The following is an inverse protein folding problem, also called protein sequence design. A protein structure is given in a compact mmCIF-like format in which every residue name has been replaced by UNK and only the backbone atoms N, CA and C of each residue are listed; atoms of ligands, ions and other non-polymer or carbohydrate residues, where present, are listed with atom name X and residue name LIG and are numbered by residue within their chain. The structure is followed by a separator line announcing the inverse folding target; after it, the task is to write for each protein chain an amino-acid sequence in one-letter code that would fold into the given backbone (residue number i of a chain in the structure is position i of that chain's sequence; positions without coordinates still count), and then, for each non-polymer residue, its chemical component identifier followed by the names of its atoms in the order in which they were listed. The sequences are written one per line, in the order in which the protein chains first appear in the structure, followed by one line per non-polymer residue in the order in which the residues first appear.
data_IF_757485988676
#
_entry.id   IF_757485988676
#
_cell.length_a   1.000
_cell.length_b   1.000
_cell.length_c   1.000
_cell.angle_alpha   90.00
_cell.angle_beta   90.00
_cell.angle_gamma   90.00
#
_symmetry.space_group_name_H-M   'P 1'
#
loop_
_entity.id
_entity.type
_entity.pdbx_description
1 polymer ?
#
# COMPACT_ATOMS: atom_id res chain seq x y z
N UNK A 1 24.48 53.58 -33.08
CA UNK A 1 24.98 51.84 -33.56
C UNK A 1 24.85 51.14 -32.27
N UNK A 2 25.97 51.28 -31.64
CA UNK A 2 26.65 50.75 -30.29
C UNK A 2 25.59 50.44 -29.15
N UNK A 3 24.54 51.34 -28.79
CA UNK A 3 23.76 51.74 -28.34
C UNK A 3 22.38 50.62 -28.18
N UNK A 4 22.22 50.85 -29.61
CA UNK A 4 21.01 49.90 -29.86
C UNK A 4 21.46 48.00 -29.86
N UNK A 5 22.72 47.72 -30.04
CA UNK A 5 22.97 46.54 -29.81
C UNK A 5 23.51 46.39 -28.50
N UNK A 6 23.40 46.80 -27.61
CA UNK A 6 23.43 46.82 -26.45
C UNK A 6 21.57 46.43 -25.76
N UNK A 7 20.69 46.86 -26.30
CA UNK A 7 19.90 46.98 -26.15
C UNK A 7 19.26 45.49 -26.24
N UNK A 8 19.29 44.98 -27.64
CA UNK A 8 18.85 43.60 -27.89
C UNK A 8 19.59 42.60 -27.36
N UNK A 9 20.75 42.96 -26.92
CA UNK A 9 21.28 41.65 -25.79
C UNK A 9 20.39 41.64 -24.43
N UNK A 10 19.94 42.84 -23.67
CA UNK A 10 19.49 42.84 -22.76
C UNK A 10 18.06 42.05 -22.61
N UNK A 11 17.19 42.28 -23.67
CA UNK A 11 16.08 41.77 -24.31
C UNK A 11 16.47 40.33 -24.52
N UNK A 12 17.32 39.50 -24.67
CA UNK A 12 17.57 38.05 -24.99
C UNK A 12 17.94 37.11 -23.44
N UNK A 13 18.22 38.08 -22.68
CA UNK A 13 18.53 37.26 -21.10
C UNK A 13 17.31 36.72 -20.46
N UNK A 14 15.81 38.04 -20.73
CA UNK A 14 14.55 37.72 -19.96
C UNK A 14 14.04 36.21 -20.06
N UNK A 15 14.18 35.61 -20.91
CA UNK A 15 13.45 34.11 -20.94
C UNK A 15 14.08 32.94 -20.81
N UNK A 16 14.95 32.40 -19.57
CA UNK A 16 15.03 32.30 -19.02
C UNK A 16 14.52 31.87 -17.76
N UNK A 17 13.16 31.65 -18.35
CA UNK A 17 11.59 30.56 -17.37
C UNK A 17 12.08 29.23 -16.62
N UNK A 18 12.74 29.42 -15.43
CA UNK A 18 12.96 28.70 -14.33
C UNK A 18 12.09 27.37 -14.63
N UNK A 19 11.84 26.53 -15.66
CA UNK A 19 10.73 25.28 -14.78
C UNK A 19 11.27 24.93 -13.89
N UNK A 20 10.25 25.53 -12.36
CA UNK A 20 10.29 25.01 -11.41
C UNK A 20 9.66 23.27 -11.50
N UNK A 21 10.99 22.54 -11.36
CA UNK A 21 10.82 21.10 -11.53
C UNK A 21 9.73 20.73 -10.49
N UNK A 22 8.57 20.49 -10.52
CA UNK A 22 8.11 20.44 -9.52
C UNK A 22 8.07 18.72 -8.63
N UNK A 23 9.30 18.61 -7.82
CA UNK A 23 9.16 17.79 -7.02
C UNK A 23 8.04 17.06 -6.22
N UNK A 24 7.63 16.06 -6.64
CA UNK A 24 6.41 15.15 -5.54
C UNK A 24 6.36 15.24 -4.03
N UNK A 25 5.70 15.99 -4.09
CA UNK A 25 5.83 16.34 -2.19
C UNK A 25 5.41 14.57 -1.32
N UNK A 26 5.23 13.74 -1.92
CA UNK A 26 5.10 12.35 -1.36
C UNK A 26 6.59 11.96 -1.45
N UNK A 27 6.97 11.76 0.23
CA UNK A 27 8.38 11.05 0.03
C UNK A 27 8.05 9.31 0.31
N UNK A 28 7.11 8.93 0.36
CA UNK A 28 6.93 7.95 0.65
C UNK A 28 7.85 6.15 -0.79
N UNK A 29 8.37 6.03 -0.22
CA UNK A 29 8.89 4.66 -1.02
C UNK A 29 7.86 3.65 -1.83
N UNK A 30 7.99 4.16 -3.45
CA UNK A 30 7.05 3.37 -4.42
C UNK A 30 7.25 1.99 -4.85
N UNK A 31 6.77 1.63 -4.55
CA UNK A 31 6.72 -0.10 -4.76
C UNK A 31 5.73 -0.48 -6.19
N UNK A 32 6.30 -0.50 -7.37
CA UNK A 32 5.39 -0.47 -8.58
C UNK A 32 5.02 -1.92 -9.08
N UNK A 33 4.20 -2.08 -9.15
CA UNK A 33 3.35 -2.90 -9.43
C UNK A 33 2.69 -3.40 -10.26
N UNK A 34 2.55 -4.89 -11.24
CA UNK A 34 1.63 -4.78 -12.09
C UNK A 34 0.33 -4.73 -11.75
N UNK A 35 -0.83 -4.42 -12.62
CA UNK A 35 -2.56 -4.90 -12.17
C UNK A 35 -2.76 -5.62 -11.12
N UNK A 36 -2.20 -7.35 -11.43
CA UNK A 36 -2.53 -8.06 -10.90
C UNK A 36 -2.31 -7.93 -9.31
N UNK A 37 -1.07 -7.86 -9.56
CA UNK A 37 -0.08 -7.55 -8.15
C UNK A 37 -0.61 -6.62 -7.42
N UNK A 38 -0.56 -5.49 -7.72
CA UNK A 38 -1.61 -4.37 -7.07
C UNK A 38 -2.82 -4.41 -6.57
N UNK A 39 -3.79 -4.99 -7.69
CA UNK A 39 -5.13 -5.73 -7.59
C UNK A 39 -5.14 -6.51 -5.60
N UNK A 40 -4.08 -7.75 -6.22
CA UNK A 40 -3.74 -8.86 -4.89
C UNK A 40 -3.40 -7.69 -3.38
N UNK A 41 -2.31 -7.20 -3.80
CA UNK A 41 -2.11 -6.43 -2.32
C UNK A 41 -3.34 -5.66 -1.53
N UNK A 42 -4.13 -5.01 -2.61
CA UNK A 42 -4.88 -4.08 -2.22
C UNK A 42 -6.15 -5.00 -1.83
N UNK A 43 -6.30 -5.73 -2.46
CA UNK A 43 -7.97 -6.60 -1.92
C UNK A 43 -7.49 -7.70 -0.62
N UNK A 44 -6.11 -7.33 0.02
CA UNK A 44 -5.29 -7.98 1.10
C UNK A 44 -5.82 -7.16 2.21
N UNK A 45 -5.43 -5.82 1.89
CA UNK A 45 -5.48 -4.62 2.72
C UNK A 45 -6.86 -4.44 3.28
N UNK A 46 -7.76 -4.50 1.99
CA UNK A 46 -9.84 -4.50 2.68
C UNK A 46 -9.82 -5.06 3.26
N UNK A 47 -9.41 -6.86 2.99
CA UNK A 47 -9.69 -7.59 3.75
C UNK A 47 -9.44 -7.32 5.70
N UNK A 48 -7.93 -7.34 5.25
CA UNK A 48 -7.30 -6.85 6.95
C UNK A 48 -8.51 -5.65 7.92
N UNK A 49 -8.72 -4.41 6.86
CA UNK A 49 -9.24 -3.35 7.34
C UNK A 49 -10.97 -3.68 7.68
N UNK A 50 -11.60 -4.88 6.72
CA UNK A 50 -12.85 -5.26 6.86
C UNK A 50 -12.86 -6.04 8.62
N UNK A 51 -11.77 -6.82 8.57
CA UNK A 51 -11.77 -7.85 9.64
C UNK A 51 -11.09 -7.17 11.08
N UNK A 52 -10.74 -6.01 10.75
CA UNK A 52 -10.65 -4.89 11.97
C UNK A 52 -11.81 -4.30 12.33
N UNK A 53 -12.51 -4.15 11.71
CA UNK A 53 -13.68 -3.73 11.77
C UNK A 53 -14.50 -4.67 12.49
N UNK A 54 -14.59 -5.76 12.14
CA UNK A 54 -15.95 -6.86 12.28
C UNK A 54 -15.34 -7.63 14.25
N UNK A 55 -13.55 -7.66 14.41
CA UNK A 55 -13.23 -7.55 15.36
C UNK A 55 -13.87 -6.66 16.35
N UNK A 56 -13.62 -5.29 16.18
CA UNK A 56 -14.20 -4.20 16.74
C UNK A 56 -15.80 -4.14 17.19
N UNK A 57 -16.24 -4.31 16.19
CA UNK A 57 -17.82 -4.94 16.43
C UNK A 57 -18.27 -6.28 17.61
N UNK A 58 -17.47 -6.96 17.63
CA UNK A 58 -17.30 -8.12 18.49
C UNK A 58 -16.87 -7.82 19.82
N UNK A 59 -15.85 -7.15 20.03
CA UNK A 59 -15.25 -6.70 20.78
C UNK A 59 -16.51 -5.65 21.85
N UNK A 60 -17.31 -5.09 21.08
CA UNK A 60 -18.82 -3.72 21.71
C UNK A 60 -19.96 -5.06 21.92
N UNK A 61 -19.91 -6.47 21.74
CA UNK A 61 -20.51 -7.30 21.99
C UNK A 61 -20.28 -8.01 22.88
N UNK A 62 -18.65 -8.42 23.56
CA UNK A 62 -17.86 -9.05 24.36
C UNK A 62 -18.25 -10.61 23.72
N UNK A 63 -18.30 -11.00 22.32
CA UNK A 63 -18.26 -11.91 21.48
C UNK A 63 -16.82 -12.73 21.35
N UNK A 64 -16.32 -12.95 21.94
CA UNK A 64 -14.54 -13.49 22.20
C UNK A 64 -14.55 -15.03 20.97
N UNK A 65 -15.82 -15.80 20.42
CA UNK A 65 -16.15 -16.41 19.46
C UNK A 65 -15.62 -16.01 18.17
N UNK A 66 -16.53 -14.97 18.44
CA UNK A 66 -16.71 -14.42 17.06
C UNK A 66 -15.27 -13.66 16.46
N UNK A 67 -14.71 -12.82 18.06
CA UNK A 67 -13.27 -12.40 17.71
C UNK A 67 -12.32 -13.50 17.53
N UNK A 68 -12.13 -14.52 17.68
CA UNK A 68 -11.49 -15.89 17.83
C UNK A 68 -11.30 -16.11 16.06
N UNK A 69 -12.47 -16.20 15.95
CA UNK A 69 -12.58 -16.98 14.61
C UNK A 69 -12.27 -15.96 13.08
N UNK A 70 -12.77 -14.61 13.44
CA UNK A 70 -12.47 -13.59 12.50
C UNK A 70 -11.02 -13.12 12.63
N UNK A 71 -10.17 -12.87 13.52
CA UNK A 71 -9.31 -12.89 13.71
C UNK A 71 -7.98 -14.31 13.11
N UNK A 72 -8.64 -15.32 13.49
CA UNK A 72 -7.90 -16.52 12.89
C UNK A 72 -8.03 -16.90 11.43
N UNK A 73 -9.03 -15.90 10.58
CA UNK A 73 -9.16 -15.55 9.27
C UNK A 73 -8.37 -14.85 8.57
N UNK A 74 -7.56 -13.96 9.36
CA UNK A 74 -6.72 -12.63 8.88
C UNK A 74 -5.04 -13.37 9.21
N UNK A 75 -4.82 -14.50 10.11
CA UNK A 75 -3.83 -14.70 10.50
C UNK A 75 -2.88 -15.15 9.49
N UNK A 76 -1.58 -16.04 9.67
CA UNK A 76 -0.74 -16.29 8.80
C UNK A 76 -1.15 -17.41 8.09
N UNK A 77 -2.12 -17.80 8.35
CA UNK A 77 -3.23 -19.15 6.99
C UNK A 77 -3.67 -18.18 6.52
N UNK A 78 -4.26 -17.01 6.70
CA UNK A 78 -5.09 -16.55 5.27
C UNK A 78 -4.52 -16.76 3.93
N UNK A 79 -6.01 -16.91 3.76
CA UNK A 79 -5.66 -17.52 2.24
C UNK A 79 -5.16 -15.86 1.35
N UNK A 80 -4.41 -16.24 0.62
CA UNK A 80 -3.94 -15.24 -0.40
C UNK A 80 -2.47 -14.44 0.14
N UNK A 81 -2.36 -15.15 0.83
CA UNK A 81 -0.52 -14.66 1.98
C UNK A 81 0.67 -14.68 0.33
N UNK A 82 0.97 -13.87 -0.33
CA UNK A 82 1.95 -13.80 -1.14
C UNK A 82 2.04 -14.85 -2.26
N UNK A 83 1.30 -15.22 -3.11
CA UNK A 83 1.33 -15.75 -4.18
C UNK A 83 2.47 -15.95 -4.99
N UNK A 84 3.64 -16.95 -5.33
CA UNK A 84 4.40 -16.63 -6.10
C UNK A 84 4.83 -15.51 -6.67
N UNK A 85 3.79 -14.82 -7.64
CA UNK A 85 4.01 -13.83 -8.08
C UNK A 85 4.28 -11.95 -7.65
N UNK A 86 3.83 -12.47 -6.27
CA UNK A 86 4.89 -11.41 -5.65
C UNK A 86 6.35 -11.28 -5.19
N UNK A 87 6.94 -12.38 -5.05
CA UNK A 87 8.20 -12.96 -4.86
C UNK A 87 9.24 -12.13 -5.10
N UNK A 88 10.13 -11.15 -4.38
CA UNK A 88 11.36 -10.60 -4.89
C UNK A 88 10.66 -9.59 -5.32
N UNK A 89 9.77 -9.10 -5.32
CA UNK A 89 9.23 -7.82 -5.97
C UNK A 89 8.87 -7.10 -5.28
N UNK A 90 8.77 -7.23 -3.62
CA UNK A 90 8.20 -6.38 -2.46
C UNK A 90 9.38 -6.30 -1.56
N UNK A 91 9.44 -4.94 -0.80
CA UNK A 91 10.60 -4.73 -0.12
C UNK A 91 10.63 -5.70 1.13
N UNK A 92 11.47 -5.62 1.33
CA UNK A 92 12.04 -6.94 3.12
C UNK A 92 11.30 -6.37 4.12
N UNK A 93 11.16 -4.88 4.07
CA UNK A 93 10.79 -4.22 5.77
C UNK A 93 9.38 -4.04 5.03
N UNK A 94 8.77 -4.15 4.03
CA UNK A 94 6.62 -3.84 3.46
C UNK A 94 6.39 -5.17 3.91
N UNK A 95 7.21 -6.24 3.40
CA UNK A 95 6.79 -7.75 3.93
C UNK A 95 6.73 -8.08 5.11
N UNK A 96 8.17 -7.32 6.23
CA UNK A 96 7.94 -7.89 7.47
C UNK A 96 7.20 -7.79 8.34
N UNK A 97 6.39 -6.05 8.02
CA UNK A 97 5.13 -5.34 8.41
C UNK A 97 4.25 -6.11 8.00
N UNK A 98 3.88 -6.43 7.05
CA UNK A 98 2.76 -7.44 6.73
C UNK A 98 2.53 -8.30 7.18
N UNK A 99 4.01 -9.70 7.71
CA UNK A 99 3.30 -10.27 8.24
C UNK A 99 3.48 -9.91 10.18
N UNK A 100 4.14 -9.31 10.37
CA UNK A 100 3.94 -8.81 11.66
C UNK A 100 2.21 -8.58 12.33
N UNK A 101 1.71 -7.81 11.13
CA UNK A 101 0.11 -7.69 11.02
C UNK A 101 -0.87 -9.06 11.19
N UNK A 102 -0.71 -10.06 10.29
CA UNK A 102 -0.84 -11.13 10.31
C UNK A 102 -1.01 -12.12 11.51
N UNK A 103 0.66 -11.82 12.26
CA UNK A 103 0.88 -12.50 13.30
C UNK A 103 -0.07 -12.05 14.96
N UNK A 104 0.18 -10.66 14.66
CA UNK A 104 -0.68 -10.32 15.93
C UNK A 104 -2.61 -10.32 15.47
N UNK A 105 -2.87 -10.73 14.60
CA UNK A 105 -4.12 -11.15 14.00
C UNK A 105 -4.23 -12.69 14.78
N UNK A 106 -3.61 -13.57 14.03
CA UNK A 106 -3.39 -14.80 15.36
C UNK A 106 -3.17 -14.89 16.82
N UNK A 107 -2.67 -14.45 17.34
CA UNK A 107 -2.25 -13.85 18.74
C UNK A 107 -3.66 -13.28 19.66
N UNK A 108 -4.32 -12.45 19.04
CA UNK A 108 -5.79 -12.03 18.94
C UNK A 108 -6.58 -13.17 19.14
N UNK A 109 -6.37 -14.04 18.19
CA UNK A 109 -7.15 -15.15 17.93
C UNK A 109 -7.43 -15.96 19.46
N UNK A 110 -6.04 -16.26 19.37
CA UNK A 110 -5.36 -17.37 20.30
C UNK A 110 -5.76 -16.45 22.06
N UNK A 111 -5.69 -15.22 22.44
CA UNK A 111 -6.23 -14.61 23.26
C UNK A 111 -7.26 -14.52 23.14
N UNK A 112 -8.59 -14.38 22.52
CA UNK A 112 -9.76 -14.75 22.48
C UNK A 112 -10.20 -15.92 22.90
N UNK A 113 -9.62 -16.69 22.66
CA UNK A 113 -9.57 -18.45 22.76
C UNK A 113 -9.40 -19.04 23.96
N UNK A 114 -8.48 -18.69 24.88
CA UNK A 114 -7.94 -18.69 26.13
C UNK A 114 -7.97 -17.74 27.22
N UNK A 115 -8.14 -16.60 26.85
CA UNK A 115 -8.55 -15.55 27.76
C UNK A 115 -10.04 -14.64 27.60
N UNK A 116 -10.46 -14.27 28.55
CA UNK A 116 -11.69 -13.43 28.50
C UNK A 116 -11.32 -12.10 28.64
N UNK A 117 -10.05 -11.29 28.51
CA UNK A 117 -9.75 -10.18 28.89
C UNK A 117 -9.65 -8.94 27.29
N UNK A 118 -11.02 -7.91 27.41
CA UNK A 118 -11.48 -7.60 26.15
C UNK A 118 -9.96 -6.22 26.11
N UNK A 119 -10.07 -5.96 27.45
CA UNK A 119 -8.74 -5.02 26.93
C UNK A 119 -7.23 -5.11 26.35
N UNK A 120 -6.91 -6.51 26.84
CA UNK A 120 -5.85 -7.33 25.81
C UNK A 120 -5.95 -7.19 24.55
N UNK A 121 -7.09 -7.91 23.85
CA UNK A 121 -7.85 -7.78 22.41
C UNK A 121 -7.22 -5.81 22.05
N UNK A 122 -7.94 -5.46 22.70
CA UNK A 122 -8.15 -4.39 22.62
C UNK A 122 -6.45 -3.21 22.47
N UNK A 123 -5.55 -3.88 22.95
CA UNK A 123 -4.11 -3.19 22.91
C UNK A 123 -3.60 -4.38 21.73
N UNK A 124 -3.74 -5.06 21.60
CA UNK A 124 -3.05 -6.23 19.86
C UNK A 124 -3.95 -5.03 18.99
N UNK A 125 -4.65 -5.11 19.01
CA UNK A 125 -5.81 -4.00 17.59
C UNK A 125 -4.61 -2.32 17.83
N UNK A 126 -4.67 -2.33 18.57
CA UNK A 126 -3.47 -0.40 18.75
C UNK A 126 -2.31 -0.80 18.48
N UNK A 127 -1.87 -2.19 18.69
CA UNK A 127 0.00 -2.30 18.62
C UNK A 127 -0.48 -2.14 16.62
N UNK A 128 -1.48 -3.30 16.07
CA UNK A 128 -1.50 -3.78 15.13
C UNK A 128 -2.14 -2.40 13.68
N UNK A 129 -2.67 -1.51 14.55
CA UNK A 129 -2.95 -0.19 13.57
C UNK A 129 -1.53 0.52 13.82
N UNK A 130 -1.06 0.64 14.65
CA UNK A 130 0.01 1.43 14.20
C UNK A 130 0.90 0.93 13.28
N UNK A 131 1.16 -0.30 13.12
CA UNK A 131 1.72 -1.20 11.80
C UNK A 131 1.35 -0.68 10.13
N UNK A 132 -0.13 -0.68 10.18
CA UNK A 132 -0.60 0.36 9.03
C UNK A 132 -0.43 1.25 8.73
N UNK A 133 -0.58 2.41 10.14
CA UNK A 133 0.01 3.63 9.91
C UNK A 133 1.28 3.82 9.36
N UNK A 134 2.67 3.33 9.91
CA UNK A 134 3.73 3.34 9.61
C UNK A 134 4.02 2.62 8.56
N UNK A 135 3.43 1.69 7.72
CA UNK A 135 3.78 1.12 6.78
C UNK A 135 2.65 1.77 5.55
N UNK A 136 1.70 3.00 5.71
CA UNK A 136 1.11 3.73 4.85
C UNK A 136 1.86 4.92 5.05
N UNK A 137 2.67 5.36 5.85
CA UNK A 137 3.46 6.64 5.79
C UNK A 137 4.80 6.34 5.41
N UNK A 138 5.20 5.26 5.41
CA UNK A 138 6.29 4.83 4.89
C UNK A 138 6.53 4.13 2.58
N UNK A 139 5.22 3.74 2.66
CA UNK A 139 5.28 2.91 0.93
C UNK A 139 3.79 4.00 0.55
N UNK A 140 4.15 3.47 -0.84
CA UNK A 140 3.10 4.06 -1.80
C UNK A 140 3.13 2.57 -2.58
N UNK A 141 1.60 2.67 -3.15
CA UNK A 141 1.76 1.27 -4.38
C UNK A 141 1.19 2.03 -5.66
N UNK A 142 1.93 1.96 -6.42
CA UNK A 142 1.98 2.21 -8.09
C UNK A 142 1.61 1.17 -8.80
N UNK A 143 0.94 1.72 -10.13
CA UNK A 143 1.08 0.98 -11.19
C UNK A 143 2.69 1.12 -11.92
N UNK A 144 3.05 -0.11 -12.15
CA UNK A 144 4.31 0.21 -12.83
C UNK A 144 4.16 0.57 -14.51
N UNK A 145 4.66 1.73 -14.86
CA UNK A 145 4.13 1.97 -16.03
C UNK A 145 4.52 1.06 -17.23
N UNK A 146 3.27 1.02 -18.04
CA UNK A 146 3.83 0.07 -19.01
C UNK A 146 4.78 0.61 -20.02
N UNK A 147 6.02 0.13 -20.60
CA UNK A 147 6.74 0.40 -21.21
C UNK A 147 5.86 0.68 -22.59
N UNK A 148 5.03 1.41 -23.31
CA UNK A 148 4.63 1.59 -24.10
C UNK A 148 5.28 1.09 -25.36
N UNK A 149 5.49 0.36 -26.12
CA UNK A 149 5.04 -0.07 -28.08
C UNK A 149 4.02 0.25 -27.98
N UNK A 150 4.04 1.66 -28.89
CA UNK A 150 2.84 1.47 -29.68
C UNK A 150 2.59 0.58 -31.05
N UNK A 151 2.16 -0.56 -31.24
CA UNK A 151 2.05 -1.14 -31.63
C UNK A 151 1.02 -0.26 -32.87
N UNK A 152 1.43 0.15 -33.90
CA UNK A 152 0.66 0.90 -34.94
C UNK A 152 -0.05 -0.25 -35.51
N UNK A 153 -1.77 0.07 -35.21
CA UNK A 153 -2.37 -0.23 -36.24
C UNK A 153 -2.34 -0.98 -37.64
N UNK A 154 -2.20 -2.51 -37.75
CA UNK A 154 -2.22 -3.36 -38.48
C UNK A 154 -3.43 -3.29 -39.08
N UNK A 155 -4.29 -3.29 -40.24
CA UNK A 155 -5.51 -3.94 -40.74
C UNK A 155 -5.20 -4.90 -40.54
N UNK A 156 -6.80 -5.64 -40.22
CA UNK A 156 -7.24 -6.87 -40.42
C UNK A 156 -7.43 -7.01 -42.02
N UNK A 157 -6.75 -7.42 -42.51
CA UNK A 157 -7.06 -8.04 -44.11
C UNK A 157 -7.97 -9.48 -43.99
N UNK A 158 -8.96 -9.36 -44.08
CA UNK A 158 -9.96 -10.10 -44.44
C UNK A 158 -9.28 -11.43 -44.92
N UNK A 159 -9.16 -12.59 -45.31
CA UNK A 159 -9.47 -14.02 -46.06
C UNK A 159 -10.04 -14.87 -45.16
#
# INVERSE_FOLDING_TARGET
MKKFFLILISVCIGLFSTSAISSDPDTRHIIPLNMMQRHHILSEMRALLEGTQVILQSLAKQDMAAIAKHARSLGTEMPHTGEQHLHGILPKPFVAMGMQVHRGFDQIATEAETSRHPETILQRLSDITRICADCHAGYQIRLRASSGHTELDKPHHKH
#
